data_IF_598827820988
#
_entry.id   IF_598827820988
#
_cell.length_a   1.000
_cell.length_b   1.000
_cell.length_c   1.000
_cell.angle_alpha   90.00
_cell.angle_beta   90.00
_cell.angle_gamma   90.00
#
_symmetry.space_group_name_H-M   'P 1'
#
loop_
_entity.id
_entity.type
_entity.pdbx_description
1 polymer ?
#
# COMPACT_ATOMS: atom_id res chain seq x y z
N UNK A 1 -1.63 15.39 -34.40
CA UNK A 1 -1.38 13.66 -33.75
C UNK A 1 -2.36 12.82 -33.08
N UNK A 2 -1.92 11.89 -32.84
CA UNK A 2 -3.19 10.29 -32.48
C UNK A 2 -3.89 11.01 -31.29
N UNK A 3 -3.63 11.72 -30.81
CA UNK A 3 -4.73 12.17 -30.02
C UNK A 3 -5.62 13.21 -30.37
N UNK A 4 -4.98 14.59 -30.89
CA UNK A 4 -6.03 15.11 -31.42
C UNK A 4 -6.70 14.81 -32.88
N UNK A 5 -6.41 13.86 -33.35
CA UNK A 5 -7.18 13.08 -34.33
C UNK A 5 -8.33 12.18 -33.87
N UNK A 6 -8.05 11.81 -32.60
CA UNK A 6 -8.93 10.81 -31.70
C UNK A 6 -10.31 11.97 -31.54
N UNK A 7 -9.56 13.38 -30.80
CA UNK A 7 -10.67 14.19 -30.36
C UNK A 7 -11.13 14.64 -31.42
N UNK A 8 -10.83 15.08 -32.64
CA UNK A 8 -11.68 15.55 -33.67
C UNK A 8 -12.53 14.34 -34.90
N UNK A 9 -12.01 13.00 -34.47
CA UNK A 9 -12.53 12.08 -35.15
C UNK A 9 -14.10 11.45 -34.68
N UNK A 10 -13.66 11.26 -33.61
CA UNK A 10 -14.54 10.48 -32.19
C UNK A 10 -15.66 10.74 -32.01
N UNK A 11 -16.91 10.32 -32.20
CA UNK A 11 -18.05 10.83 -31.64
C UNK A 11 -18.07 11.44 -30.50
N UNK A 12 -18.61 12.25 -30.17
CA UNK A 12 -18.23 13.14 -28.76
C UNK A 12 -19.11 12.38 -27.75
N UNK A 13 -19.73 11.35 -27.54
CA UNK A 13 -20.37 10.72 -27.04
C UNK A 13 -19.60 9.62 -26.14
N UNK A 14 -18.68 9.23 -27.25
CA UNK A 14 -17.41 8.08 -26.78
C UNK A 14 -16.49 8.76 -26.05
N UNK A 15 -16.22 8.03 -24.82
CA UNK A 15 -15.44 8.51 -23.53
C UNK A 15 -13.86 7.88 -24.12
N UNK A 16 -12.63 8.78 -23.94
CA UNK A 16 -11.63 8.48 -24.17
C UNK A 16 -10.92 8.02 -22.76
N UNK A 17 -10.69 6.97 -22.31
CA UNK A 17 -9.85 6.38 -21.29
C UNK A 17 -8.48 6.82 -21.42
N UNK A 18 -7.76 7.73 -20.25
CA UNK A 18 -6.75 7.74 -19.86
C UNK A 18 -6.15 7.47 -18.70
N UNK A 19 -4.40 6.95 -18.87
CA UNK A 19 -4.05 6.55 -17.88
C UNK A 19 -2.96 7.76 -16.98
N UNK A 20 -3.23 9.06 -17.70
CA UNK A 20 -2.46 9.73 -17.38
C UNK A 20 -0.16 10.18 -18.13
N UNK A 21 0.38 10.62 -17.54
CA UNK A 21 1.52 10.98 -18.22
C UNK A 21 2.33 9.78 -18.19
N UNK A 22 2.51 8.40 -17.56
CA UNK A 22 2.55 6.99 -17.89
C UNK A 22 1.34 6.13 -17.60
N UNK A 23 2.03 5.17 -17.51
CA UNK A 23 1.37 3.58 -17.33
C UNK A 23 0.66 3.63 -15.77
N UNK A 24 1.21 4.18 -14.85
CA UNK A 24 0.80 4.53 -13.48
C UNK A 24 1.28 5.70 -13.49
N UNK A 25 0.18 6.70 -13.04
CA UNK A 25 0.31 8.41 -12.96
C UNK A 25 -0.61 8.66 -12.02
N UNK A 26 0.09 9.71 -11.13
CA UNK A 26 -0.99 10.54 -10.64
C UNK A 26 -1.98 11.76 -11.13
N UNK A 27 -3.00 12.44 -11.71
CA UNK A 27 -3.48 13.16 -12.01
C UNK A 27 -3.77 14.45 -11.25
N UNK A 28 -3.10 15.40 -11.64
CA UNK A 28 -3.60 16.66 -11.49
C UNK A 28 -4.36 17.93 -12.57
N UNK A 29 -4.05 19.13 -12.17
CA UNK A 29 -4.47 19.99 -12.99
C UNK A 29 -3.61 20.39 -14.33
N UNK A 30 -2.39 20.00 -13.96
CA UNK A 30 -1.40 20.01 -14.73
C UNK A 30 -1.82 19.23 -16.41
N UNK A 31 -2.02 18.00 -15.74
CA UNK A 31 -2.00 16.84 -16.42
C UNK A 31 -3.87 16.68 -16.85
N UNK A 32 -4.62 16.78 -16.56
CA UNK A 32 -5.71 17.14 -17.14
C UNK A 32 -6.22 18.93 -18.45
N UNK A 33 -4.91 19.65 -17.83
CA UNK A 33 -5.10 20.74 -19.03
C UNK A 33 -4.23 20.42 -20.27
N UNK A 34 -3.53 19.69 -19.73
CA UNK A 34 -2.76 19.01 -20.94
C UNK A 34 -3.84 18.22 -22.06
N UNK A 35 -4.37 17.13 -21.45
CA UNK A 35 -5.13 15.99 -22.45
C UNK A 35 -6.11 16.70 -23.15
N UNK A 36 -6.99 17.28 -22.09
CA UNK A 36 -9.21 17.21 -22.65
C UNK A 36 -8.24 18.15 -23.58
N UNK A 37 -7.58 19.24 -24.21
CA UNK A 37 -7.84 20.17 -25.44
C UNK A 37 -7.30 19.06 -26.42
N UNK A 38 -6.92 18.33 -26.43
CA UNK A 38 -5.77 17.12 -27.68
C UNK A 38 -7.34 16.58 -27.94
N UNK A 39 -7.91 16.18 -26.43
CA UNK A 39 -9.26 15.16 -27.30
C UNK A 39 -10.32 15.50 -27.25
N UNK A 40 -10.21 17.08 -27.08
CA UNK A 40 -11.99 17.85 -27.40
C UNK A 40 -12.81 17.64 -26.41
N UNK A 41 -12.54 16.66 -25.13
CA UNK A 41 -13.45 16.17 -23.91
C UNK A 41 -12.63 16.24 -22.61
N UNK A 42 -13.41 15.78 -21.47
CA UNK A 42 -12.81 15.45 -20.39
C UNK A 42 -12.40 14.33 -20.47
N UNK A 43 -10.86 13.89 -19.83
CA UNK A 43 -10.55 12.42 -19.89
C UNK A 43 -11.33 11.56 -19.29
N UNK A 44 -12.05 10.15 -19.05
CA UNK A 44 -12.22 9.39 -18.42
C UNK A 44 -10.98 8.83 -17.61
N UNK A 45 -10.39 8.54 -16.80
CA UNK A 45 -9.42 8.36 -15.90
C UNK A 45 -9.51 6.53 -15.72
N UNK A 46 -8.24 6.03 -16.45
CA UNK A 46 -8.03 4.89 -16.24
C UNK A 46 -6.45 5.02 -15.49
N UNK A 47 -7.27 4.29 -13.56
CA UNK A 47 -6.05 4.77 -12.76
C UNK A 47 -5.62 3.05 -12.48
N UNK A 48 -4.41 2.91 -12.37
CA UNK A 48 -4.04 1.80 -12.44
C UNK A 48 -3.63 1.18 -10.83
N UNK A 49 -4.52 1.44 -9.98
CA UNK A 49 -3.95 1.54 -8.94
C UNK A 49 -5.49 0.50 -8.12
N UNK A 50 -5.82 -0.30 -7.40
CA UNK A 50 -4.15 -0.93 -6.65
C UNK A 50 -3.46 -2.39 -7.52
N UNK A 51 -3.67 -2.07 -8.99
CA UNK A 51 -3.03 -3.32 -9.90
C UNK A 51 -1.81 -3.28 -9.32
N UNK A 52 -1.31 -4.38 -9.20
CA UNK A 52 -0.12 -5.52 -8.55
C UNK A 52 1.06 -6.54 -9.62
N UNK A 53 -0.04 -6.79 -11.06
CA UNK A 53 0.36 -7.46 -12.04
C UNK A 53 1.83 -7.81 -12.42
N UNK A 54 2.57 -6.34 -12.24
CA UNK A 54 3.93 -5.77 -12.53
C UNK A 54 5.12 -6.28 -11.26
N UNK A 55 4.30 -6.70 -10.09
CA UNK A 55 4.93 -7.19 -9.05
C UNK A 55 4.14 -7.85 -7.63
N UNK A 56 4.10 -9.51 -8.27
CA UNK A 56 2.73 -9.88 -8.31
C UNK A 56 3.19 -10.33 -5.91
N UNK A 57 4.34 -10.35 -6.07
CA UNK A 57 4.84 -10.63 -4.49
C UNK A 57 4.41 -10.08 -3.60
N UNK A 58 4.01 -8.44 -4.03
CA UNK A 58 3.79 -7.53 -3.30
C UNK A 58 1.88 -7.01 -3.34
N UNK A 59 1.34 -7.06 -2.32
CA UNK A 59 0.48 -6.36 -1.87
C UNK A 59 0.44 -4.71 -2.26
N UNK A 60 -0.57 -3.99 -2.34
CA UNK A 60 -1.27 -2.75 -2.48
C UNK A 60 -2.05 -2.44 -1.61
N UNK A 61 -1.92 -2.67 -0.01
CA UNK A 61 -2.98 -2.21 0.75
C UNK A 61 -2.92 -0.81 1.25
N UNK A 62 -2.46 -0.12 1.16
CA UNK A 62 -2.58 1.21 1.92
C UNK A 62 -3.64 2.21 0.95
N UNK A 63 -4.00 3.48 1.36
CA UNK A 63 -4.70 4.07 1.07
C UNK A 63 -4.63 4.62 -0.72
N UNK A 64 -5.22 5.26 -1.16
CA UNK A 64 -5.49 6.01 -2.41
C UNK A 64 -5.10 7.18 -1.66
N UNK A 65 -3.55 7.99 -2.89
CA UNK A 65 -3.26 9.35 -2.68
C UNK A 65 -2.59 9.79 -3.85
N UNK A 66 -2.15 11.08 -4.06
CA UNK A 66 -1.33 12.06 -4.88
C UNK A 66 -2.43 12.25 -6.32
N UNK A 67 -3.76 12.34 -6.55
CA UNK A 67 -4.26 12.83 -7.11
C UNK A 67 -4.71 13.97 -6.66
N UNK A 68 -5.09 14.97 -7.52
CA UNK A 68 -5.12 16.41 -7.09
C UNK A 68 -6.88 16.34 -6.78
N UNK A 69 -7.11 17.29 -5.82
CA UNK A 69 -8.88 17.44 -5.61
C UNK A 69 -9.55 18.31 -6.28
N UNK A 70 -8.33 19.24 -6.68
CA UNK A 70 -9.26 20.61 -7.66
C UNK A 70 -9.60 19.75 -8.96
N UNK A 71 -9.44 18.57 -9.41
CA UNK A 71 -9.76 18.45 -11.07
C UNK A 71 -11.26 17.77 -11.07
N UNK A 72 -11.87 17.89 -10.06
CA UNK A 72 -13.16 17.21 -10.19
C UNK A 72 -14.36 17.67 -11.72
N UNK A 73 -14.18 18.80 -11.86
CA UNK A 73 -14.73 19.50 -13.06
C UNK A 73 -13.66 19.24 -14.51
N UNK A 74 -13.07 18.55 -14.30
CA UNK A 74 -11.80 18.29 -15.61
C UNK A 74 -12.18 16.85 -16.07
N UNK A 75 -12.08 16.26 -15.04
CA UNK A 75 -12.41 14.45 -15.87
C UNK A 75 -13.53 14.19 -16.01
N UNK A 76 -14.11 13.73 -16.81
CA UNK A 76 -15.34 12.74 -17.23
C UNK A 76 -16.16 10.91 -16.16
N UNK A 77 -15.10 10.91 -15.29
CA UNK A 77 -14.58 9.95 -14.12
C UNK A 77 -13.36 9.28 -13.97
N UNK A 78 -13.95 8.09 -13.14
CA UNK A 78 -12.57 7.39 -12.51
C UNK A 78 -12.85 5.36 -12.84
N UNK A 79 -12.27 5.16 -13.41
CA UNK A 79 -12.29 3.72 -13.48
C UNK A 79 -10.94 3.06 -12.53
N UNK A 80 -11.04 2.53 -11.47
CA UNK A 80 -9.62 1.14 -11.23
C UNK A 80 -9.48 0.03 -11.55
N UNK A 81 -8.15 0.14 -12.11
CA UNK A 81 -7.60 -1.33 -12.25
C UNK A 81 -7.22 -2.23 -10.99
N UNK A 82 -8.02 -2.97 -10.16
CA UNK A 82 -7.55 -3.93 -9.10
C UNK A 82 -6.37 -4.62 -9.01
N UNK A 83 -6.32 -5.08 -8.01
CA UNK A 83 -5.21 -6.34 -7.72
C UNK A 83 -6.04 -7.61 -8.66
N UNK A 84 -5.08 -9.21 -8.52
CA UNK A 84 -6.07 -10.23 -8.97
C UNK A 84 -6.36 -10.43 -7.76
N UNK A 85 -6.31 -9.92 -6.70
CA UNK A 85 -6.60 -10.42 -5.12
C UNK A 85 -8.19 -9.45 -4.85
N UNK A 86 -9.12 -10.22 -5.44
CA UNK A 86 -10.48 -9.43 -5.51
C UNK A 86 -10.48 -8.68 -4.02
N UNK A 87 -10.58 -9.61 -3.42
CA UNK A 87 -10.87 -9.54 -1.72
C UNK A 87 -9.94 -8.07 -0.51
N UNK A 88 -8.59 -8.44 -0.98
CA UNK A 88 -7.47 -7.49 -0.96
C UNK A 88 -8.03 -6.32 -1.63
N UNK A 89 -7.68 -6.18 -2.71
CA UNK A 89 -8.55 -4.67 -3.27
C UNK A 89 -9.03 -3.80 -3.21
N UNK A 90 -10.88 -4.84 -1.99
CA UNK A 90 -11.70 -4.07 -1.05
C UNK A 90 -11.15 -3.03 -0.96
N UNK A 91 -9.95 -2.62 0.34
CA UNK A 91 -9.35 -2.03 0.83
C UNK A 91 -9.03 -0.48 0.21
N UNK A 92 -8.35 -0.61 -0.99
CA UNK A 92 -7.79 0.21 -1.84
C UNK A 92 -8.70 1.16 -2.65
N UNK A 93 -10.07 0.13 -3.30
CA UNK A 93 -10.91 0.33 -4.18
C UNK A 93 -11.64 1.33 -3.32
N UNK A 94 -12.47 1.08 -1.83
CA UNK A 94 -12.78 1.36 -1.21
C UNK A 94 -12.83 3.42 -1.23
N UNK A 95 -11.22 3.23 -1.19
CA UNK A 95 -10.77 5.00 -1.09
C UNK A 95 -10.65 5.63 -2.65
N UNK A 96 -10.79 4.67 -3.48
CA UNK A 96 -10.88 5.28 -5.12
C UNK A 96 -12.21 5.62 -5.08
N UNK A 97 -13.11 4.95 -4.42
CA UNK A 97 -14.27 5.60 -4.52
C UNK A 97 -14.77 6.15 -3.77
N UNK A 98 -14.77 6.27 -2.22
CA UNK A 98 -14.56 7.70 -1.96
C UNK A 98 -13.83 9.07 -2.37
N UNK A 99 -12.55 8.90 -3.05
CA UNK A 99 -12.31 10.08 -3.78
C UNK A 99 -12.88 10.25 -4.75
N UNK A 100 -13.58 9.64 -5.60
CA UNK A 100 -14.33 9.69 -6.71
C UNK A 100 -15.36 10.04 -6.40
N UNK A 101 -16.09 9.76 -5.39
CA UNK A 101 -17.56 10.31 -4.90
C UNK A 101 -17.54 11.97 -4.58
N UNK A 102 -16.58 12.26 -3.50
CA UNK A 102 -16.25 13.53 -2.94
C UNK A 102 -14.94 14.26 -2.99
N UNK A 103 -14.33 14.08 -3.91
CA UNK A 103 -12.82 14.92 -4.03
C UNK A 103 -12.16 16.11 -2.95
N UNK A 104 -13.47 16.66 -2.56
CA UNK A 104 -12.87 17.83 -2.12
C UNK A 104 -12.89 17.52 -0.54
N UNK A 105 -13.78 16.83 0.25
CA UNK A 105 -13.69 16.55 1.69
C UNK A 105 -13.05 15.32 1.90
N UNK A 106 -12.50 13.99 0.35
CA UNK A 106 -11.69 13.55 0.42
C UNK A 106 -10.20 13.41 1.35
N UNK A 107 -10.25 12.82 2.36
CA UNK A 107 -9.42 12.17 3.61
C UNK A 107 -8.97 11.13 3.47
N UNK A 108 -7.67 10.72 3.10
CA UNK A 108 -6.94 9.23 2.16
C UNK A 108 -6.66 8.21 3.38
N UNK A 109 -6.38 8.95 4.50
CA UNK A 109 -6.24 7.51 5.64
C UNK A 109 -7.54 7.15 6.69
N UNK A 110 -8.33 8.48 6.67
CA UNK A 110 -9.95 8.23 7.02
C UNK A 110 -10.81 6.96 6.07
N UNK A 111 -10.68 7.65 5.08
CA UNK A 111 -10.97 6.77 4.34
C UNK A 111 -10.88 5.31 4.08
N UNK A 112 -9.41 5.19 4.16
CA UNK A 112 -8.55 3.72 4.20
C UNK A 112 -8.68 3.26 5.83
N UNK A 113 -9.19 3.55 6.78
CA UNK A 113 -9.16 3.17 7.85
C UNK A 113 -11.06 3.06 8.51
N UNK A 114 -12.26 3.53 7.61
CA UNK A 114 -13.23 3.06 7.47
C UNK A 114 -13.29 1.40 6.48
N UNK A 115 -12.66 1.72 5.41
CA UNK A 115 -12.35 0.61 4.50
C UNK A 115 -12.26 -0.73 5.85
N UNK A 116 -11.22 -0.55 6.34
CA UNK A 116 -10.52 -1.43 6.71
C UNK A 116 -11.88 -2.53 8.04
N UNK A 117 -12.34 -1.13 9.34
CA UNK A 117 -13.16 -1.52 9.49
C UNK A 117 -14.36 -1.79 9.33
N UNK A 118 -14.92 -1.69 8.08
CA UNK A 118 -15.94 -1.99 7.20
C UNK A 118 -15.72 -3.63 6.71
N UNK A 119 -14.09 -3.77 6.53
CA UNK A 119 -13.96 -5.30 6.48
C UNK A 119 -14.21 -6.23 7.26
N UNK A 120 -13.16 -6.12 8.63
CA UNK A 120 -12.88 -6.57 9.84
C UNK A 120 -13.01 -6.11 11.00
N UNK A 121 -14.56 -5.41 11.27
CA UNK A 121 -14.43 -4.57 12.08
C UNK A 121 -13.87 -5.00 13.51
N UNK A 122 -13.55 -5.96 14.10
CA UNK A 122 -13.64 -6.32 15.41
C UNK A 122 -11.73 -6.71 15.10
N UNK A 123 -11.07 -6.62 14.00
CA UNK A 123 -9.65 -7.14 13.54
C UNK A 123 -9.03 -5.86 12.84
N UNK A 124 -9.85 -5.14 12.76
CA UNK A 124 -9.62 -3.27 12.36
C UNK A 124 -8.21 -3.14 12.51
N UNK A 125 -7.70 -2.77 13.98
CA UNK A 125 -5.92 -2.68 14.24
C UNK A 125 -5.21 -3.91 13.75
N UNK A 126 -5.24 -4.72 14.09
CA UNK A 126 -4.40 -5.83 12.78
C UNK A 126 -4.16 -5.78 11.52
N UNK A 127 -5.42 -5.48 10.84
CA UNK A 127 -5.30 -5.27 9.76
C UNK A 127 -4.40 -3.85 9.50
N UNK A 128 -4.74 -2.81 9.85
CA UNK A 128 -4.44 -1.40 9.82
C UNK A 128 -2.61 -1.60 9.98
N UNK A 129 -2.25 -2.70 11.49
CA UNK A 129 -0.67 -2.87 11.43
C UNK A 129 0.17 -3.70 10.26
N UNK A 130 -1.01 -4.88 9.99
CA UNK A 130 -0.53 -5.34 8.73
C UNK A 130 -0.08 -4.30 7.15
N UNK A 131 -1.31 -3.86 6.77
CA UNK A 131 -1.69 -3.03 5.55
C UNK A 131 -0.47 -2.07 5.75
N UNK A 132 -0.01 -1.10 7.08
CA UNK A 132 0.97 -0.57 6.80
C UNK A 132 2.06 -1.15 6.05
N UNK A 133 2.85 -2.73 6.38
CA UNK A 133 3.78 -3.07 5.99
C UNK A 133 3.91 -3.81 4.45
N UNK A 134 2.20 -3.48 3.87
CA UNK A 134 1.69 -3.87 2.53
C UNK A 134 1.56 -2.84 1.87
N UNK A 135 2.03 -1.95 1.25
CA UNK A 135 1.29 -0.52 0.64
C UNK A 135 2.55 -0.04 -0.31
N UNK A 136 3.58 -1.01 -0.70
CA UNK A 136 4.24 -0.22 -1.80
C UNK A 136 4.71 -1.43 -2.77
N UNK A 137 4.94 -1.16 -3.83
CA UNK A 137 5.27 -1.68 -4.99
C UNK A 137 6.78 -2.39 -4.66
N UNK A 138 7.74 -1.72 -4.13
CA UNK A 138 8.78 -2.30 -4.13
C UNK A 138 9.83 -1.49 -5.78
N UNK A 139 10.97 -1.42 -5.42
CA UNK A 139 11.98 -1.02 -7.14
C UNK A 139 10.94 -2.09 -8.01
N UNK A 140 10.46 -1.00 -9.11
CA UNK A 140 10.00 -1.84 -10.79
C UNK A 140 9.90 -0.64 -11.66
N UNK A 141 9.97 -1.36 -12.93
CA UNK A 141 10.13 -1.06 -13.93
C UNK A 141 9.07 0.37 -14.62
N UNK A 142 8.12 0.64 -13.49
CA UNK A 142 7.28 1.73 -13.86
C UNK A 142 7.82 2.91 -12.95
N UNK A 143 8.50 3.03 -11.80
CA UNK A 143 8.99 3.84 -10.75
C UNK A 143 8.17 4.09 -9.79
N UNK A 144 6.76 3.84 -10.00
CA UNK A 144 5.52 3.70 -8.93
C UNK A 144 6.64 3.17 -7.42
N UNK A 145 6.07 4.51 -6.81
CA UNK A 145 6.78 3.97 -5.29
C UNK A 145 5.52 4.66 -4.17
N UNK A 146 5.17 3.93 -3.42
CA UNK A 146 4.34 4.39 -2.07
C UNK A 146 4.99 4.24 -0.77
N UNK A 147 4.23 5.38 0.18
CA UNK A 147 4.82 4.97 1.70
C UNK A 147 4.58 3.45 2.08
N UNK A 148 5.46 3.08 2.56
CA UNK A 148 5.18 1.90 3.56
C UNK A 148 6.45 2.02 4.74
N UNK A 149 5.62 1.33 6.08
CA UNK A 149 6.26 1.38 7.02
C UNK A 149 7.20 2.48 7.47
N UNK A 150 6.46 3.34 7.64
CA UNK A 150 6.95 4.61 7.69
C UNK A 150 7.40 5.27 8.83
N UNK A 151 6.77 4.60 10.10
CA UNK A 151 7.56 4.57 11.23
C UNK A 151 8.44 3.50 11.83
N UNK A 152 9.08 3.03 11.02
CA UNK A 152 9.57 1.54 11.42
C UNK A 152 11.29 2.19 10.74
N UNK A 153 10.93 2.47 9.44
CA UNK A 153 11.91 3.10 8.63
C UNK A 153 13.03 4.39 9.42
N UNK A 154 12.95 5.14 10.18
CA UNK A 154 13.09 6.12 11.06
C UNK A 154 14.25 5.61 11.55
N UNK A 155 13.83 4.11 12.48
CA UNK A 155 14.47 3.51 13.99
C UNK A 155 15.33 2.53 13.04
N UNK A 156 15.42 1.88 11.62
CA UNK A 156 15.86 0.78 11.13
C UNK A 156 17.56 1.99 10.79
N UNK A 157 17.34 3.33 10.37
CA UNK A 157 18.25 4.27 9.82
C UNK A 157 18.80 3.97 10.96
N UNK A 158 18.26 4.54 12.49
CA UNK A 158 19.03 4.74 13.87
C UNK A 158 19.95 3.11 13.94
N UNK A 159 19.19 2.53 13.76
CA UNK A 159 20.00 1.73 14.19
C UNK A 159 21.50 1.27 13.31
N UNK A 160 21.26 1.69 12.05
CA UNK A 160 22.19 1.56 10.87
C UNK A 160 23.29 2.33 11.26
N UNK A 161 23.70 3.29 12.31
CA UNK A 161 23.97 4.21 12.42
C UNK A 161 24.86 3.96 13.52
N UNK A 162 24.01 3.40 15.08
CA UNK A 162 24.49 2.85 16.18
C UNK A 162 23.43 1.83 16.63
N UNK A 163 24.09 0.42 16.34
CA UNK A 163 23.51 -1.17 16.62
C UNK A 163 22.90 -0.91 17.97
N UNK A 164 24.18 -0.22 19.10
CA UNK A 164 23.54 -0.28 20.35
C UNK A 164 22.39 1.07 21.01
N UNK A 165 22.00 1.73 20.07
CA UNK A 165 20.79 2.73 20.36
C UNK A 165 19.85 1.89 20.53
N UNK A 166 19.31 1.80 21.89
CA UNK A 166 18.50 0.89 22.87
C UNK A 166 16.92 1.22 22.32
N UNK A 167 16.57 2.90 22.12
CA UNK A 167 15.73 3.26 21.80
C UNK A 167 15.17 2.99 20.51
N UNK A 168 16.31 2.68 20.13
CA UNK A 168 15.66 2.66 17.96
C UNK A 168 15.70 1.16 18.07
N UNK A 169 16.50 -0.20 18.91
CA UNK A 169 15.81 -1.58 19.26
C UNK A 169 14.73 -1.86 20.15
N UNK A 170 14.57 -1.10 20.96
CA UNK A 170 13.19 -1.17 21.52
C UNK A 170 11.63 -1.11 20.36
N UNK A 171 11.83 0.33 19.91
CA UNK A 171 10.61 0.90 18.96
C UNK A 171 10.75 -0.42 17.86
N UNK A 172 11.98 -1.15 17.25
CA UNK A 172 11.91 -2.20 16.11
C UNK A 172 11.23 -3.33 16.56
N UNK A 173 11.98 -3.90 18.10
CA UNK A 173 11.30 -5.34 18.23
C UNK A 173 9.72 -4.94 19.03
N UNK A 174 9.42 -3.65 19.15
CA UNK A 174 7.93 -3.69 19.30
C UNK A 174 7.10 -3.64 18.36
N UNK A 175 7.27 -3.01 17.65
CA UNK A 175 6.67 -3.25 15.83
C UNK A 175 7.12 -5.04 15.17
N UNK A 176 7.68 -5.74 15.71
CA UNK A 176 8.21 -6.59 15.12
C UNK A 176 7.24 -7.59 15.85
N UNK A 177 7.17 -7.07 16.96
CA UNK A 177 6.36 -8.16 18.12
C UNK A 177 4.53 -8.18 17.80
N UNK A 178 4.28 -6.85 17.47
CA UNK A 178 2.90 -6.23 16.78
C UNK A 178 2.93 -6.69 15.74
N UNK A 179 4.07 -6.81 14.52
CA UNK A 179 3.40 -7.61 13.38
C UNK A 179 3.20 -9.04 13.35
N UNK A 180 3.76 -9.79 14.06
CA UNK A 180 3.74 -10.92 14.22
C UNK A 180 2.52 -11.38 14.71
N UNK A 181 2.08 -10.42 16.20
CA UNK A 181 0.87 -10.66 16.33
C UNK A 181 -0.36 -10.54 15.98
N UNK A 182 -0.23 -9.53 14.75
CA UNK A 182 -1.21 -8.96 13.86
C UNK A 182 -1.89 -10.19 12.73
N UNK A 183 -0.49 -10.63 12.28
CA UNK A 183 -0.58 -11.87 11.24
C UNK A 183 -1.26 -13.29 11.98
N UNK A 184 -1.05 -13.85 13.39
CA UNK A 184 -1.36 -14.69 14.01
C UNK A 184 -2.98 -14.39 14.08
N UNK A 185 -3.20 -13.24 14.35
CA UNK A 185 -4.87 -12.83 14.60
C UNK A 185 -5.55 -13.05 13.08
N UNK A 186 -5.05 -12.31 12.54
CA UNK A 186 -5.75 -12.46 11.44
C UNK A 186 -5.72 -13.86 10.09
N UNK A 187 -4.47 -14.37 10.37
CA UNK A 187 -4.71 -15.77 9.93
C UNK A 187 -5.72 -16.53 10.49
N UNK A 188 -6.11 -16.63 12.09
CA UNK A 188 -7.15 -17.22 13.23
C UNK A 188 -8.74 -16.58 12.74
N UNK A 189 -8.63 -15.42 11.68
CA UNK A 189 -9.85 -15.13 11.77
C UNK A 189 -11.02 -15.79 10.84
N UNK A 190 -12.09 -15.14 11.48
CA UNK A 190 -13.55 -15.91 11.24
C UNK A 190 -14.80 -15.40 10.96
N UNK A 191 -14.06 -13.70 10.61
CA UNK A 191 -15.01 -12.87 10.58
C UNK A 191 -15.03 -12.66 8.93
N UNK A 192 -14.07 -12.66 8.19
CA UNK A 192 -13.78 -12.10 7.08
C UNK A 192 -12.67 -13.27 5.95
N UNK A 193 -13.36 -15.03 6.10
CA UNK A 193 -12.33 -15.30 5.94
C UNK A 193 -11.52 -15.44 4.00
N UNK A 194 -12.51 -14.79 3.65
CA UNK A 194 -12.56 -14.83 2.25
C UNK A 194 -10.86 -14.04 2.16
N UNK A 195 -10.98 -12.63 2.54
CA UNK A 195 -10.12 -11.61 2.86
C UNK A 195 -8.75 -12.12 3.39
N UNK A 196 -8.92 -13.19 4.27
CA UNK A 196 -7.74 -13.32 4.93
C UNK A 196 -7.18 -14.51 4.66
N UNK A 197 -7.55 -15.29 3.69
CA UNK A 197 -7.29 -16.81 3.10
C UNK A 197 -6.67 -16.12 1.80
N UNK A 198 -7.46 -15.56 1.19
CA UNK A 198 -6.60 -14.49 -0.08
C UNK A 198 -5.18 -14.43 0.57
N UNK A 199 -5.05 -13.29 1.49
CA UNK A 199 -3.70 -12.62 1.76
C UNK A 199 -2.73 -13.53 2.43
N UNK A 200 -3.23 -14.50 2.72
CA UNK A 200 -2.80 -16.07 3.67
C UNK A 200 -1.14 -16.22 3.63
N UNK A 201 -0.55 -15.88 2.48
CA UNK A 201 0.48 -16.16 2.01
C UNK A 201 1.30 -14.91 2.61
N UNK A 202 1.21 -13.52 2.18
CA UNK A 202 1.35 -12.80 2.88
C UNK A 202 1.35 -12.49 4.42
N UNK A 203 0.05 -13.24 5.02
CA UNK A 203 0.20 -13.03 6.42
C UNK A 203 1.44 -13.82 7.00
N UNK A 204 1.80 -15.03 6.50
CA UNK A 204 2.64 -15.93 6.91
C UNK A 204 4.28 -15.54 6.80
N UNK A 205 4.23 -14.76 5.72
CA UNK A 205 5.58 -14.00 5.62
C UNK A 205 5.55 -12.82 6.68
N UNK A 206 4.72 -11.84 6.58
CA UNK A 206 4.78 -11.19 7.84
C UNK A 206 4.92 -11.33 9.19
N UNK A 207 4.36 -12.58 9.75
CA UNK A 207 4.42 -13.46 10.63
C UNK A 207 6.23 -13.89 11.12
N UNK A 208 6.86 -14.87 9.53
CA UNK A 208 8.79 -15.08 9.66
C UNK A 208 9.32 -13.20 9.51
N UNK A 209 8.93 -12.44 9.49
CA UNK A 209 9.57 -11.19 8.97
C UNK A 209 9.47 -10.48 10.96
N UNK A 210 8.51 -10.60 11.60
CA UNK A 210 8.40 -10.28 13.00
C UNK A 210 9.32 -11.11 13.58
N UNK A 211 9.37 -12.39 13.56
CA UNK A 211 9.91 -13.28 14.21
C UNK A 211 11.20 -13.41 14.06
N UNK A 212 11.89 -12.69 12.51
CA UNK A 212 13.07 -12.59 12.29
C UNK A 212 13.97 -11.30 12.78
N UNK A 213 12.76 -10.47 12.66
CA UNK A 213 13.60 -8.82 13.47
C UNK A 213 13.25 -9.01 15.13
N UNK A 214 12.39 -9.84 15.89
CA UNK A 214 12.75 -9.85 17.24
C UNK A 214 13.61 -10.59 17.38
N UNK A 215 14.38 -11.91 16.74
CA UNK A 215 15.48 -12.18 17.13
C UNK A 215 16.88 -11.83 16.73
N UNK A 216 16.68 -10.98 15.64
CA UNK A 216 18.04 -9.85 14.85
C UNK A 216 17.74 -8.83 15.73
N UNK A 217 17.27 -8.01 17.25
CA UNK A 217 17.46 -7.14 17.98
C UNK A 217 17.57 -8.18 19.21
N UNK A 218 16.99 -9.55 19.76
CA UNK A 218 17.66 -9.68 20.47
C UNK A 218 18.80 -10.50 20.87
N UNK A 219 19.72 -10.59 19.64
CA UNK A 219 21.09 -11.16 19.29
C UNK A 219 21.73 -9.93 19.51
N UNK A 220 21.22 -8.51 19.24
CA UNK A 220 22.32 -7.03 19.38
C UNK A 220 22.00 -6.95 20.79
N UNK A 221 21.18 -7.00 21.32
CA UNK A 221 20.93 -7.00 22.63
C UNK A 221 22.04 -7.75 23.71
N UNK A 222 22.17 -9.07 23.21
CA UNK A 222 23.03 -10.12 23.79
C UNK A 222 24.73 -10.32 23.20
N UNK A 223 24.89 -9.23 22.54
CA UNK A 223 26.57 -8.65 22.37
C UNK A 223 27.52 -8.76 23.09
N UNK A 224 27.08 -7.89 23.91
CA UNK A 224 28.10 -7.49 25.12
C UNK A 224 28.35 -8.30 26.06
N UNK A 225 27.23 -9.29 26.07
CA UNK A 225 28.14 -9.99 27.83
C UNK A 225 26.94 -11.70 27.61
N UNK A 226 26.66 -12.02 26.83
CA UNK A 226 26.42 -13.39 26.89
C UNK A 226 25.81 -14.23 25.36
N UNK A 227 26.93 -15.10 25.00
CA UNK A 227 27.80 -15.55 24.00
C UNK A 227 26.23 -16.92 23.44
N UNK A 228 25.76 -17.28 24.38
CA UNK A 228 25.25 -18.40 24.55
C UNK A 228 23.80 -17.92 24.15
N UNK A 229 22.91 -16.98 24.37
CA UNK A 229 21.96 -16.19 24.48
C UNK A 229 22.12 -15.63 22.69
N UNK A 230 23.42 -14.98 22.26
CA UNK A 230 23.65 -14.31 20.91
C UNK A 230 23.49 -16.05 20.12
N UNK A 231 24.16 -17.03 20.30
CA UNK A 231 23.79 -17.94 19.13
C UNK A 231 22.67 -18.82 19.16
N UNK A 232 21.92 -18.63 20.45
CA UNK A 232 20.34 -19.01 20.38
C UNK A 232 19.45 -18.20 19.38
N UNK A 233 19.64 -16.92 19.54
CA UNK A 233 18.85 -15.82 18.13
C UNK A 233 19.43 -16.07 16.90
N UNK A 234 20.37 -15.95 16.92
CA UNK A 234 21.11 -16.14 15.68
C UNK A 234 20.74 -17.43 14.76
N UNK A 235 20.37 -18.60 15.45
CA UNK A 235 20.29 -19.96 14.83
C UNK A 235 18.70 -19.65 14.54
N UNK A 236 17.79 -19.21 15.59
CA UNK A 236 16.54 -18.50 15.39
C UNK A 236 16.07 -17.94 13.91
N UNK A 237 17.23 -16.77 13.87
CA UNK A 237 17.11 -16.31 12.77
C UNK A 237 17.35 -16.59 11.15
N UNK A 238 18.24 -17.23 11.05
CA UNK A 238 18.56 -18.91 10.17
C UNK A 238 18.12 -19.50 9.39
N UNK A 239 16.39 -19.60 10.79
CA UNK A 239 15.39 -21.10 10.41
C UNK A 239 14.54 -20.28 9.04
#
# INVERSE_FOLDING_TARGET
GYLTTLGEKLNQDIQIMWTGNSVIATIDKETTNWINPLIRRKAYIWWNFPVNDYVRDHLLLGPSYGNSKDIKNDVAGFVANPMEHAEASKISLYSVADYSWNMESYDSMQSWKNAIMDLLPQKAPYMEIFARHCSDAGPNGHGFRREESTELKPMLSALEADVNNSQAQECVLDECIRLETACDVLMADTENTELTNEIRPWLKQGKLLGEYGQSVIMMLKAVPNDGAAFMTHYDRACL
#
